data_IF_748681903429
#
_entry.id   IF_748681903429
#
_cell.length_a   1.000
_cell.length_b   1.000
_cell.length_c   1.000
_cell.angle_alpha   90.00
_cell.angle_beta   90.00
_cell.angle_gamma   90.00
#
_symmetry.space_group_name_H-M   'P 1'
#
loop_
_entity.id
_entity.type
_entity.pdbx_description
1 polymer ?
#
# COMPACT_ATOMS: atom_id res chain seq x y z
N UNK A 1 57.60 88.90 21.70
CA UNK A 1 56.99 88.59 20.03
C UNK A 1 56.20 87.53 20.02
N UNK A 2 54.58 87.23 19.27
CA UNK A 2 54.00 86.65 20.37
C UNK A 2 53.72 85.36 20.09
N UNK A 3 53.41 84.28 21.28
CA UNK A 3 53.20 83.35 21.30
C UNK A 3 51.49 83.34 20.56
N UNK A 4 51.43 82.02 19.75
CA UNK A 4 50.43 81.54 19.30
C UNK A 4 49.73 80.07 19.91
N UNK A 5 48.39 80.66 20.59
CA UNK A 5 48.17 79.49 21.18
C UNK A 5 46.76 78.19 20.08
N UNK A 6 47.62 77.13 20.00
CA UNK A 6 46.87 76.03 19.39
C UNK A 6 45.77 75.35 20.57
N UNK A 7 44.31 75.78 20.31
CA UNK A 7 43.65 75.00 21.01
C UNK A 7 43.40 73.86 20.23
N UNK A 8 43.78 72.43 20.46
CA UNK A 8 43.39 71.30 20.11
C UNK A 8 41.79 71.00 20.81
N UNK A 9 40.97 71.07 19.78
CA UNK A 9 39.53 70.42 20.10
C UNK A 9 39.50 69.23 19.97
N UNK A 10 39.55 68.22 21.43
CA UNK A 10 39.37 67.07 21.18
C UNK A 10 38.01 66.60 21.33
N UNK A 11 37.15 65.78 20.12
CA UNK A 11 35.98 65.72 19.88
C UNK A 11 36.48 64.20 21.07
N UNK A 12 35.09 63.64 22.04
CA UNK A 12 34.94 62.52 22.04
C UNK A 12 34.61 61.61 21.45
N UNK A 13 35.42 60.90 21.26
CA UNK A 13 35.29 59.60 20.34
C UNK A 13 34.00 58.23 20.91
N UNK A 14 33.62 58.56 21.43
CA UNK A 14 32.78 57.38 22.62
C UNK A 14 31.50 57.60 22.25
N UNK A 15 30.82 58.32 21.06
CA UNK A 15 29.42 58.33 20.74
C UNK A 15 29.06 57.46 19.63
N UNK A 16 30.21 56.88 18.73
CA UNK A 16 30.58 56.02 17.80
C UNK A 16 29.83 54.71 18.02
N UNK A 17 31.07 54.03 18.96
CA UNK A 17 31.13 52.69 19.51
C UNK A 17 29.83 51.83 20.37
N UNK A 18 29.23 52.64 21.20
CA UNK A 18 28.04 52.74 21.25
C UNK A 18 26.39 52.08 20.41
N UNK A 19 26.61 52.83 19.11
CA UNK A 19 25.32 52.63 18.22
C UNK A 19 25.84 51.30 17.53
N UNK A 20 27.31 51.11 17.54
CA UNK A 20 27.53 49.71 16.85
C UNK A 20 27.63 48.35 17.31
N UNK A 21 27.00 48.86 18.57
CA UNK A 21 27.38 47.33 19.41
C UNK A 21 25.71 47.05 19.37
N UNK A 22 24.95 48.34 19.53
CA UNK A 22 23.03 48.01 19.41
C UNK A 22 22.56 47.73 18.29
N UNK A 23 23.24 48.00 17.53
CA UNK A 23 22.82 47.56 15.48
C UNK A 23 23.53 45.91 15.82
N UNK A 24 24.61 45.81 15.95
CA UNK A 24 25.03 44.10 16.22
C UNK A 24 24.16 43.45 16.78
N UNK A 25 23.87 43.74 18.68
CA UNK A 25 22.56 43.38 18.87
C UNK A 25 21.11 43.18 18.37
N UNK A 26 21.19 43.96 17.99
CA UNK A 26 19.29 43.74 16.94
C UNK A 26 19.56 43.04 15.41
N UNK A 27 20.74 43.07 14.89
CA UNK A 27 21.05 42.56 13.76
C UNK A 27 21.19 40.50 14.47
N UNK A 28 21.50 40.47 15.00
CA UNK A 28 22.26 38.73 15.80
C UNK A 28 20.10 38.34 16.10
N UNK A 29 19.30 39.28 16.99
CA UNK A 29 18.52 38.85 17.58
C UNK A 29 17.45 38.72 16.42
N UNK A 30 17.81 39.52 15.36
CA UNK A 30 17.04 39.39 14.18
C UNK A 30 17.43 37.85 13.62
N UNK A 31 18.80 37.56 13.23
CA UNK A 31 19.19 36.43 12.09
C UNK A 31 18.63 34.98 12.99
N UNK A 32 18.28 35.51 14.39
CA UNK A 32 18.01 34.31 15.70
C UNK A 32 16.25 34.00 15.45
N UNK A 33 15.79 34.95 15.12
CA UNK A 33 14.26 34.94 14.72
C UNK A 33 13.85 34.10 13.64
N UNK A 34 14.46 34.46 12.40
CA UNK A 34 14.76 33.95 11.10
C UNK A 34 14.86 32.37 10.70
N UNK A 35 15.88 32.21 11.99
CA UNK A 35 16.24 29.99 12.55
C UNK A 35 14.89 29.79 12.94
N UNK A 36 14.00 30.24 13.45
CA UNK A 36 13.09 29.40 13.68
C UNK A 36 11.65 29.20 13.34
N UNK A 37 11.73 30.81 12.33
CA UNK A 37 10.60 30.00 11.40
C UNK A 37 10.91 29.32 9.95
N UNK A 38 12.31 28.59 10.45
CA UNK A 38 12.43 27.67 8.80
C UNK A 38 12.06 26.57 8.99
N UNK A 39 11.97 25.80 10.60
CA UNK A 39 11.38 24.91 11.04
C UNK A 39 9.52 24.55 10.45
N UNK A 40 8.94 25.40 10.38
CA UNK A 40 7.46 25.03 10.11
C UNK A 40 7.25 24.18 9.07
N UNK A 41 8.20 24.53 7.90
CA UNK A 41 7.75 24.22 6.74
C UNK A 41 8.50 22.69 6.73
N UNK A 42 9.53 21.97 7.41
CA UNK A 42 9.95 20.70 7.60
C UNK A 42 9.12 19.81 8.06
N UNK A 43 8.10 20.13 8.75
CA UNK A 43 7.68 18.87 9.17
C UNK A 43 6.11 18.50 8.13
N UNK A 44 5.59 19.41 7.14
CA UNK A 44 5.02 18.60 6.61
C UNK A 44 5.42 17.72 5.16
N UNK A 45 6.73 17.14 5.82
CA UNK A 45 7.50 16.62 4.78
C UNK A 45 7.29 14.81 5.72
N UNK A 46 6.59 14.86 6.78
CA UNK A 46 5.67 13.94 7.87
C UNK A 46 3.89 14.51 7.32
N UNK A 47 3.15 15.16 6.91
CA UNK A 47 2.29 15.12 6.64
C UNK A 47 1.84 14.24 6.04
N UNK A 48 1.43 12.95 7.14
CA UNK A 48 0.52 11.95 7.01
C UNK A 48 -0.23 11.96 5.20
N UNK A 49 0.29 11.59 5.00
CA UNK A 49 -0.76 10.79 3.20
C UNK A 49 -2.07 10.57 3.96
N UNK A 50 -3.01 11.84 2.87
CA UNK A 50 -4.39 11.61 3.98
C UNK A 50 -4.06 10.18 3.67
N UNK A 51 -4.48 9.39 4.00
CA UNK A 51 -5.39 8.15 3.96
C UNK A 51 -6.89 8.28 3.41
N UNK A 52 -7.53 8.47 2.51
CA UNK A 52 -8.71 8.36 1.94
C UNK A 52 -9.53 7.61 3.25
N UNK A 53 -10.50 8.63 3.86
CA UNK A 53 -10.94 8.15 4.75
C UNK A 53 -11.39 6.55 4.64
N UNK A 54 -11.19 5.43 5.17
CA UNK A 54 -11.38 4.25 5.62
C UNK A 54 -12.81 3.96 4.75
N UNK A 55 -12.93 3.75 3.60
CA UNK A 55 -14.11 3.37 3.34
C UNK A 55 -14.69 1.72 3.91
N UNK A 56 -16.25 1.88 4.60
CA UNK A 56 -16.40 0.77 4.82
C UNK A 56 -16.50 -0.61 4.08
N UNK A 57 -15.98 -1.86 4.69
CA UNK A 57 -15.86 -3.13 4.30
C UNK A 57 -16.75 -3.42 3.42
N UNK A 58 -17.90 -2.93 3.82
CA UNK A 58 -19.18 -3.73 3.18
C UNK A 58 -19.24 -2.91 1.35
N UNK A 59 -19.17 -1.68 1.94
CA UNK A 59 -19.17 -0.87 0.24
C UNK A 59 -18.09 -1.20 -0.31
N UNK A 60 -17.26 -1.45 -0.41
CA UNK A 60 -15.59 -1.88 -1.10
C UNK A 60 -15.85 -3.70 -1.26
N UNK A 61 -16.27 -4.18 -0.46
CA UNK A 61 -16.94 -5.42 -1.01
C UNK A 61 -18.05 -5.23 -2.43
N UNK A 62 -19.27 -4.60 -1.86
CA UNK A 62 -20.23 -4.39 -3.16
C UNK A 62 -19.63 -3.53 -4.40
N UNK A 63 -18.94 -2.79 -3.92
CA UNK A 63 -18.22 -1.94 -5.53
C UNK A 63 -17.55 -3.19 -6.22
N UNK A 64 -16.65 -4.28 -5.77
CA UNK A 64 -16.04 -5.14 -6.16
C UNK A 64 -17.35 -5.99 -6.92
N UNK A 65 -18.39 -6.66 -6.21
CA UNK A 65 -19.29 -7.27 -6.40
C UNK A 65 -19.71 -6.65 -8.10
N UNK A 66 -20.28 -5.50 -7.73
CA UNK A 66 -20.91 -4.92 -9.83
C UNK A 66 -19.74 -4.61 -10.15
N UNK A 67 -18.36 -4.42 -10.24
CA UNK A 67 -17.40 -4.38 -11.24
C UNK A 67 -17.57 -5.96 -11.61
N UNK A 68 -17.05 -6.89 -10.87
CA UNK A 68 -17.42 -8.23 -11.55
C UNK A 68 -18.83 -8.85 -12.30
N UNK A 69 -20.02 -8.40 -11.70
CA UNK A 69 -21.14 -8.92 -12.40
C UNK A 69 -21.90 -7.63 -13.27
N UNK A 70 -21.93 -6.48 -13.01
CA UNK A 70 -22.20 -5.48 -13.75
C UNK A 70 -21.66 -4.73 -14.84
N UNK A 71 -20.19 -4.69 -14.55
CA UNK A 71 -19.44 -3.82 -15.34
C UNK A 71 -18.79 -5.23 -16.24
N UNK A 72 -18.91 -6.55 -15.93
CA UNK A 72 -17.60 -7.41 -16.30
C UNK A 72 -15.66 -6.91 -16.49
N UNK A 73 -15.72 -6.22 -15.50
CA UNK A 73 -14.50 -5.44 -15.00
C UNK A 73 -13.97 -6.77 -13.64
N UNK A 74 -13.19 -7.75 -14.42
CA UNK A 74 -13.15 -8.82 -13.07
C UNK A 74 -11.35 -8.37 -12.64
N UNK A 75 -10.54 -8.04 -13.68
CA UNK A 75 -9.51 -7.54 -12.61
C UNK A 75 -9.40 -6.38 -11.63
N UNK A 76 -10.04 -5.16 -12.25
CA UNK A 76 -10.76 -4.09 -11.18
C UNK A 76 -11.16 -4.78 -10.19
N UNK A 77 -12.16 -5.85 -10.14
CA UNK A 77 -13.30 -6.47 -9.05
C UNK A 77 -12.13 -6.98 -8.02
N UNK A 78 -10.76 -7.85 -8.60
CA UNK A 78 -10.40 -7.93 -7.90
C UNK A 78 -9.64 -7.43 -6.85
N UNK A 79 -9.21 -6.08 -7.58
CA UNK A 79 -8.47 -5.04 -6.99
C UNK A 79 -9.19 -4.23 -5.75
N UNK A 80 -10.32 -4.06 -6.01
CA UNK A 80 -11.54 -3.83 -4.65
C UNK A 80 -11.64 -5.13 -3.88
N UNK A 81 -11.67 -5.97 -4.62
CA UNK A 81 -11.63 -6.87 -3.06
C UNK A 81 -10.16 -7.34 -2.21
N UNK A 82 -8.56 -7.23 -2.82
CA UNK A 82 -7.77 -6.74 -2.23
C UNK A 82 -8.04 -5.65 -1.21
N UNK A 83 -8.52 -4.51 -2.10
CA UNK A 83 -8.84 -3.32 -1.15
C UNK A 83 -9.03 -3.63 0.34
N UNK A 84 -10.49 -4.54 0.07
CA UNK A 84 -10.82 -4.57 1.69
C UNK A 84 -10.47 -5.50 2.07
N UNK A 85 -9.56 -6.34 2.20
CA UNK A 85 -8.64 -6.70 2.88
C UNK A 85 -7.48 -5.76 3.28
N UNK A 86 -6.88 -4.94 2.84
CA UNK A 86 -6.04 -4.24 2.96
C UNK A 86 -6.50 -3.14 4.10
N UNK A 87 -7.72 -2.34 3.76
CA UNK A 87 -8.13 -1.56 5.16
C UNK A 87 -8.98 -2.34 5.84
N UNK A 88 -9.46 -3.45 6.35
CA UNK A 88 -10.26 -4.30 6.99
C UNK A 88 -10.15 -5.49 7.03
N UNK A 89 -8.27 -5.97 7.67
CA UNK A 89 -8.11 -7.35 7.21
C UNK A 89 -8.74 -8.33 8.59
N UNK A 90 -9.30 -7.81 9.55
CA UNK A 90 -10.16 -8.16 10.64
C UNK A 90 -11.52 -8.48 10.47
N UNK A 91 -12.05 -8.07 9.31
CA UNK A 91 -13.65 -8.07 8.83
C UNK A 91 -14.23 -9.16 8.45
N UNK A 92 -15.15 -9.80 8.77
CA UNK A 92 -15.50 -10.79 7.51
C UNK A 92 -16.13 -10.38 6.56
N UNK A 93 -15.88 -9.50 5.86
CA UNK A 93 -15.56 -9.10 4.74
C UNK A 93 -14.45 -9.14 3.95
N UNK A 94 -13.41 -9.21 4.88
CA UNK A 94 -11.51 -9.29 4.20
C UNK A 94 -11.68 -10.44 3.65
N UNK A 95 -12.01 -12.08 4.46
CA UNK A 95 -11.94 -13.56 4.40
C UNK A 95 -12.67 -13.79 3.19
N UNK A 96 -14.38 -12.97 2.54
CA UNK A 96 -15.06 -13.13 1.99
C UNK A 96 -13.85 -12.78 0.73
N UNK A 97 -13.61 -10.90 0.73
CA UNK A 97 -12.76 -10.43 0.16
C UNK A 97 -11.94 -11.03 -0.65
N UNK A 98 -10.57 -12.02 0.05
CA UNK A 98 -10.17 -12.37 -0.24
C UNK A 98 -10.11 -14.07 -1.38
N UNK A 99 -11.44 -14.79 -1.06
CA UNK A 99 -11.88 -15.52 -1.84
C UNK A 99 -12.06 -15.18 -3.22
N UNK A 100 -12.91 -13.94 -3.46
CA UNK A 100 -13.82 -12.89 -4.43
C UNK A 100 -12.84 -12.85 -5.27
N UNK A 101 -11.83 -12.15 -4.46
CA UNK A 101 -10.15 -11.55 -5.34
C UNK A 101 -9.63 -12.58 -6.15
N UNK A 102 -9.68 -14.19 -5.51
CA UNK A 102 -8.77 -14.94 -6.62
C UNK A 102 -10.30 -15.51 -7.55
N UNK A 103 -10.90 -15.62 -7.29
CA UNK A 103 -12.24 -16.27 -7.98
C UNK A 103 -12.12 -14.82 -9.92
N UNK A 104 -11.98 -13.49 -8.87
CA UNK A 104 -12.24 -12.32 -9.97
C UNK A 104 -10.77 -12.54 -10.67
N UNK A 105 -9.72 -12.82 -10.53
CA UNK A 105 -8.29 -12.64 -11.14
C UNK A 105 -8.28 -13.85 -12.54
N UNK A 106 -8.85 -15.12 -11.56
CA UNK A 106 -9.39 -16.42 -12.66
C UNK A 106 -10.61 -16.00 -13.77
N UNK A 107 -11.32 -15.29 -13.70
CA UNK A 107 -12.03 -14.94 -14.17
C UNK A 107 -11.33 -14.00 -15.21
N UNK A 108 -10.49 -12.95 -14.84
CA UNK A 108 -9.66 -12.02 -15.50
C UNK A 108 -8.65 -12.90 -16.76
N UNK A 109 -8.51 -14.08 -16.35
CA UNK A 109 -7.33 -15.02 -16.97
C UNK A 109 -5.84 -14.86 -16.37
N UNK A 110 -6.18 -13.79 -14.91
CA UNK A 110 -4.59 -13.27 -14.22
C UNK A 110 -4.45 -14.46 -13.60
N UNK A 111 -3.82 -15.61 -13.97
CA UNK A 111 -3.70 -17.27 -13.61
C UNK A 111 -2.71 -17.40 -12.45
N UNK A 112 -1.99 -15.96 -12.43
CA UNK A 112 -0.41 -15.79 -11.42
C UNK A 112 -1.20 -15.52 -9.61
N UNK A 113 -2.01 -14.12 -10.62
CA UNK A 113 -2.83 -13.66 -9.23
C UNK A 113 -3.82 -14.31 -8.75
N UNK A 114 -4.50 -14.92 -9.29
CA UNK A 114 -5.37 -16.30 -8.66
C UNK A 114 -4.75 -17.39 -7.98
N UNK A 115 -3.57 -17.49 -8.29
CA UNK A 115 -2.50 -18.68 -7.33
C UNK A 115 -2.46 -17.55 -6.36
N UNK A 116 -1.48 -16.87 -6.26
CA UNK A 116 -0.89 -16.05 -5.08
C UNK A 116 -2.25 -15.69 -3.97
N UNK A 117 -3.31 -15.06 -4.69
CA UNK A 117 -4.76 -14.65 -3.98
C UNK A 117 -5.30 -15.98 -3.24
N UNK A 118 -5.20 -17.15 -3.92
CA UNK A 118 -6.06 -18.58 -3.26
C UNK A 118 -5.03 -19.51 -2.54
N UNK A 119 -3.55 -18.99 -2.77
CA UNK A 119 -2.57 -19.89 -1.61
C UNK A 119 -2.55 -18.92 -0.45
N UNK A 120 -3.08 -17.75 -0.19
CA UNK A 120 -2.97 -16.75 0.62
C UNK A 120 -4.13 -16.83 1.63
N UNK A 121 -5.14 -17.05 0.77
CA UNK A 121 -6.91 -17.43 1.41
C UNK A 121 -6.38 -18.61 2.33
N UNK A 122 -6.01 -19.92 1.96
CA UNK A 122 -5.95 -21.02 2.32
C UNK A 122 -4.57 -21.44 3.85
N UNK A 123 -3.92 -20.42 3.69
CA UNK A 123 -2.82 -19.85 4.23
C UNK A 123 -3.82 -19.16 5.83
N UNK A 124 -3.97 -18.43 5.54
CA UNK A 124 -4.87 -17.20 6.98
C UNK A 124 -5.95 -18.28 6.98
N UNK A 125 -6.84 -19.05 6.47
CA UNK A 125 -8.27 -19.96 6.79
C UNK A 125 -8.52 -21.41 6.95
N UNK A 126 -7.66 -21.97 6.89
CA UNK A 126 -6.87 -23.26 6.69
C UNK A 126 -7.99 -24.35 6.58
N UNK A 127 -8.71 -23.74 7.92
CA UNK A 127 -10.26 -24.57 8.42
C UNK A 127 -11.56 -24.31 7.94
N UNK A 128 -11.48 -23.03 6.94
CA UNK A 128 -12.55 -22.84 6.04
C UNK A 128 -13.11 -23.69 4.79
N UNK A 129 -14.50 -23.35 4.82
CA UNK A 129 -15.31 -24.15 3.79
C UNK A 129 -14.95 -23.75 2.84
N UNK A 130 -14.47 -22.75 2.03
CA UNK A 130 -13.98 -22.10 0.96
C UNK A 130 -12.26 -22.83 0.67
N UNK A 131 -11.76 -23.38 1.53
CA UNK A 131 -10.45 -23.57 1.20
C UNK A 131 -10.26 -24.68 -0.25
N UNK A 132 -11.42 -25.56 0.27
CA UNK A 132 -11.83 -26.26 -1.21
C UNK A 132 -11.73 -25.77 -2.43
N UNK A 133 -12.77 -24.97 -2.58
CA UNK A 133 -12.58 -24.11 -3.71
C UNK A 133 -11.61 -23.14 -4.11
N UNK A 134 -10.68 -22.20 -2.77
CA UNK A 134 -9.03 -22.05 -3.23
C UNK A 134 -8.34 -22.77 -3.36
N UNK A 135 -8.23 -23.96 -3.15
CA UNK A 135 -7.39 -24.74 -3.62
C UNK A 135 -7.41 -25.74 -5.53
N UNK A 136 -8.51 -25.55 -5.55
CA UNK A 136 -9.27 -26.20 -7.22
C UNK A 136 -9.42 -24.45 -7.96
N UNK A 137 -8.74 -23.64 -7.53
CA UNK A 137 -8.64 -22.31 -8.32
C UNK A 137 -7.37 -22.67 -8.68
N UNK A 138 -6.38 -22.87 -7.34
CA UNK A 138 -4.93 -23.12 -7.86
C UNK A 138 -4.91 -24.00 -8.85
N UNK A 139 -5.48 -24.94 -9.07
CA UNK A 139 -5.73 -26.13 -9.37
C UNK A 139 -6.00 -25.84 -11.10
N UNK A 140 -6.78 -25.33 -11.25
CA UNK A 140 -7.59 -25.24 -12.76
C UNK A 140 -6.73 -23.53 -13.22
N UNK A 141 -6.36 -22.46 -12.59
CA UNK A 141 -5.46 -21.97 -12.58
C UNK A 141 -4.06 -21.97 -13.68
N UNK A 142 -3.35 -23.16 -12.87
CA UNK A 142 -2.35 -23.45 -13.65
C UNK A 142 -2.55 -24.63 -14.77
N UNK A 143 -4.14 -25.19 -14.60
CA UNK A 143 -4.42 -25.82 -15.81
C UNK A 143 -4.41 -25.27 -17.02
N UNK A 144 -5.49 -24.32 -16.95
CA UNK A 144 -6.12 -23.13 -18.04
C UNK A 144 -4.29 -22.21 -18.59
N UNK A 145 -3.11 -22.20 -17.96
CA UNK A 145 -2.15 -21.64 -18.64
C UNK A 145 -1.19 -22.91 -18.75
N UNK A 146 -1.73 -24.16 -19.47
CA UNK A 146 -0.54 -24.86 -20.11
C UNK A 146 -0.72 -24.89 -21.47
N UNK A 147 0.35 -24.27 -21.97
CA UNK A 147 0.42 -23.63 -23.25
C UNK A 147 0.34 -24.73 -24.70
N UNK A 148 1.10 -25.46 -24.53
CA UNK A 148 1.37 -26.85 -25.67
C UNK A 148 2.14 -27.76 -24.48
N UNK A 149 1.38 -29.25 -25.22
CA UNK A 149 1.61 -30.50 -24.35
C UNK A 149 3.19 -30.84 -24.50
N UNK A 150 3.90 -29.88 -25.68
CA UNK A 150 5.56 -30.13 -26.36
C UNK A 150 6.17 -29.50 -25.65
N UNK A 151 5.91 -28.30 -24.86
CA UNK A 151 7.05 -27.20 -24.20
C UNK A 151 7.01 -27.85 -22.37
N UNK A 152 7.42 -26.88 -21.64
CA UNK A 152 7.43 -26.78 -20.44
C UNK A 152 6.67 -27.64 -19.45
N UNK A 153 6.55 -28.81 -19.08
CA UNK A 153 5.59 -29.59 -18.41
C UNK A 153 5.36 -28.97 -16.63
N UNK A 154 5.74 -27.97 -15.98
CA UNK A 154 6.21 -27.52 -14.97
C UNK A 154 4.71 -27.26 -14.48
N UNK A 155 3.85 -26.35 -15.53
CA UNK A 155 2.22 -26.07 -15.18
C UNK A 155 1.18 -26.95 -15.07
N UNK A 156 1.35 -28.69 -15.78
CA UNK A 156 0.88 -29.34 -16.31
C UNK A 156 1.21 -30.10 -14.41
N UNK A 157 2.61 -30.31 -13.75
CA UNK A 157 2.60 -30.68 -12.69
C UNK A 157 2.20 -29.85 -11.40
N UNK A 158 2.24 -28.35 -11.15
CA UNK A 158 1.42 -28.38 -10.61
C UNK A 158 0.03 -28.07 -10.67
N UNK A 159 -0.39 -27.75 -11.46
CA UNK A 159 -1.93 -27.80 -11.65
C UNK A 159 -2.88 -29.63 -11.30
N UNK A 160 -1.84 -30.93 -11.67
CA UNK A 160 -2.24 -32.41 -11.50
C UNK A 160 -1.94 -32.56 -9.65
N UNK A 161 -0.78 -31.77 -9.11
CA UNK A 161 -0.51 -31.55 -7.63
C UNK A 161 -1.68 -31.20 -6.97
N UNK A 162 -2.26 -29.75 -7.53
CA UNK A 162 -3.22 -28.78 -6.79
C UNK A 162 -4.27 -29.50 -7.04
N UNK A 163 -4.73 -30.17 -8.14
CA UNK A 163 -6.35 -30.65 -7.98
C UNK A 163 -6.27 -32.17 -7.20
N UNK A 164 -4.90 -33.08 -7.03
CA UNK A 164 -5.35 -33.92 -6.19
C UNK A 164 -4.91 -33.96 -4.61
N UNK A 165 -4.56 -32.19 -4.37
CA UNK A 165 -4.93 -31.79 -3.00
C UNK A 165 -5.96 -31.38 -2.40
N UNK A 166 -7.18 -31.34 -3.77
CA UNK A 166 -8.50 -30.62 -4.00
C UNK A 166 -9.25 -32.62 -3.37
N UNK A 167 -8.71 -33.07 -4.01
CA UNK A 167 -9.46 -34.43 -3.75
C UNK A 167 -8.79 -35.50 -2.65
N UNK A 168 -7.95 -35.21 -1.90
CA UNK A 168 -6.85 -35.71 -0.74
C UNK A 168 -7.39 -35.12 0.30
N UNK A 169 -7.78 -33.59 0.44
CA UNK A 169 -7.61 -33.17 1.47
C UNK A 169 -9.41 -32.80 1.77
N UNK A 170 -9.76 -32.31 0.47
CA UNK A 170 -11.36 -32.00 0.55
C UNK A 170 -12.35 -32.90 0.24
N UNK A 171 -11.96 -34.34 0.52
CA UNK A 171 -13.21 -35.52 -0.60
C UNK A 171 -14.75 -35.04 -0.91
N UNK A 172 -15.03 -34.35 0.09
CA UNK A 172 -16.40 -34.36 0.27
C UNK A 172 -17.34 -32.71 -0.49
N UNK A 173 -16.13 -32.47 -0.40
CA UNK A 173 -16.73 -31.20 -1.46
C UNK A 173 -17.09 -31.46 -3.13
N UNK A 174 -17.67 -29.99 -3.06
CA UNK A 174 -17.89 -30.53 -5.18
C UNK A 174 -17.02 -30.22 -5.58
N UNK A 175 -16.18 -29.32 -5.44
CA UNK A 175 -14.85 -29.07 -6.06
C UNK A 175 -14.05 -30.71 -6.35
N UNK A 176 -14.04 -31.47 -5.32
CA UNK A 176 -13.17 -33.01 -5.51
C UNK A 176 -13.67 -33.64 -6.62
N UNK A 177 -15.03 -33.60 -6.84
CA UNK A 177 -15.62 -34.27 -8.11
C UNK A 177 -15.33 -33.28 -9.26
N UNK A 178 -15.36 -32.60 -9.69
CA UNK A 178 -14.83 -31.25 -10.53
C UNK A 178 -13.37 -32.12 -10.79
N UNK A 179 -12.56 -31.65 -9.66
CA UNK A 179 -11.26 -32.19 -10.07
C UNK A 179 -10.83 -33.42 -10.74
N UNK A 180 -11.90 -34.06 -10.73
CA UNK A 180 -11.05 -35.75 -10.64
C UNK A 180 -11.53 -35.77 -12.32
N UNK A 181 -12.40 -34.60 -13.12
CA UNK A 181 -12.41 -34.78 -14.43
C UNK A 181 -11.41 -34.18 -15.42
#
# INVERSE_FOLDING_TARGET
>A
MPNEITTENSMPQNRVRVGRRRFARALTMLLLAASLGACSNGLDFFAKEETAPDEAADRLYNEGLFLLNARHEPKEAAKKFEEVDRQHPYSEWARKALIMSSYAYYTAGSYDECVTSAQRYITLHPGSPDSAYAQYLIGSSNFDEIPDITRDQSRTEKALAALQEVVTKYPTSEYAVSAKQ
#
